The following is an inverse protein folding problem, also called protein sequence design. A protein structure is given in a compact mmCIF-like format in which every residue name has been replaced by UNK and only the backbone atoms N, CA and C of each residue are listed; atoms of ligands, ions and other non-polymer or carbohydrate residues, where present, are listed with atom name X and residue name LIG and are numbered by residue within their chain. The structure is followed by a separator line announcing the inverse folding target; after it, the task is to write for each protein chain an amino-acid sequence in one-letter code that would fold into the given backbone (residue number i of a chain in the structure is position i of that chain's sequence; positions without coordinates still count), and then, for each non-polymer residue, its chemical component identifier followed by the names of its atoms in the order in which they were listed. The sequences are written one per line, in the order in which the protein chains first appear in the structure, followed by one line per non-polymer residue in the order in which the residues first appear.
data_IF_364639371005
#
_entry.id   IF_364639371005
#
_cell.length_a   1.000
_cell.length_b   1.000
_cell.length_c   1.000
_cell.angle_alpha   90.00
_cell.angle_beta   90.00
_cell.angle_gamma   90.00
#
_symmetry.space_group_name_H-M   'P 1'
#
loop_
_entity.id
_entity.type
_entity.pdbx_description
1 polymer ?
#
# COMPACT_ATOMS: atom_id res chain seq x y z
N UNK A 1 13.42 -14.94 -25.56
CA UNK A 1 12.15 -14.33 -24.70
C UNK A 1 11.83 -13.98 -26.21
N UNK A 2 10.17 -14.49 -26.66
CA UNK A 2 9.80 -14.06 -28.10
C UNK A 2 8.85 -12.60 -27.30
N UNK A 3 8.82 -11.74 -28.63
CA UNK A 3 8.03 -10.09 -28.08
C UNK A 3 8.86 -9.41 -27.40
N UNK A 4 10.38 -9.45 -26.73
CA UNK A 4 10.96 -8.65 -26.13
C UNK A 4 11.37 -7.41 -26.42
N UNK A 5 10.78 -7.06 -27.73
CA UNK A 5 10.38 -5.73 -28.34
C UNK A 5 9.36 -4.50 -27.34
N UNK A 6 8.23 -5.63 -27.35
CA UNK A 6 7.07 -5.07 -26.64
C UNK A 6 7.30 -4.45 -25.34
N UNK A 7 7.83 -5.52 -24.25
CA UNK A 7 7.98 -5.11 -22.81
C UNK A 7 9.32 -4.16 -22.84
N UNK A 8 10.31 -4.31 -24.24
CA UNK A 8 11.55 -3.11 -24.24
C UNK A 8 11.05 -1.67 -24.23
N UNK A 9 9.97 -1.98 -24.69
CA UNK A 9 9.35 -0.38 -24.84
C UNK A 9 8.43 -0.03 -23.98
N UNK A 10 7.92 -1.03 -23.56
CA UNK A 10 6.97 -0.01 -21.85
C UNK A 10 8.09 -0.12 -20.94
N UNK A 11 9.44 -0.44 -20.59
CA UNK A 11 10.47 -0.05 -19.95
C UNK A 11 10.91 1.13 -20.47
N UNK A 12 11.39 1.52 -21.36
CA UNK A 12 12.09 2.78 -22.24
C UNK A 12 10.65 3.80 -22.13
N UNK A 13 9.64 3.73 -22.55
CA UNK A 13 8.53 4.61 -21.96
C UNK A 13 8.41 4.73 -20.44
N UNK A 14 8.98 4.12 -19.49
CA UNK A 14 8.60 4.24 -18.46
C UNK A 14 9.77 4.93 -17.29
N UNK A 15 10.96 4.51 -17.81
CA UNK A 15 12.24 5.68 -17.80
C UNK A 15 11.75 6.73 -18.21
N UNK A 16 11.39 6.77 -20.17
CA UNK A 16 11.18 8.17 -19.68
C UNK A 16 10.20 9.65 -19.63
N UNK A 17 9.14 9.02 -18.96
CA UNK A 17 7.89 9.54 -18.39
C UNK A 17 8.00 9.47 -16.93
N UNK A 18 8.20 8.54 -16.41
CA UNK A 18 7.74 8.05 -14.74
C UNK A 18 8.55 8.43 -13.89
N UNK A 19 9.89 8.27 -14.00
CA UNK A 19 10.91 8.26 -12.93
C UNK A 19 10.84 9.46 -11.64
N UNK A 20 10.52 11.23 -12.76
CA UNK A 20 10.36 11.87 -12.16
C UNK A 20 9.20 11.52 -11.15
N UNK A 21 7.58 11.50 -11.17
CA UNK A 21 6.67 10.90 -10.67
C UNK A 21 6.64 10.14 -9.66
N UNK A 22 7.70 9.31 -9.63
CA UNK A 22 7.70 8.10 -8.30
C UNK A 22 8.10 8.75 -7.30
N UNK A 23 8.25 10.60 -7.08
CA UNK A 23 8.36 10.92 -5.82
C UNK A 23 6.77 11.41 -5.44
N UNK A 24 6.29 11.20 -5.97
CA UNK A 24 4.46 11.66 -5.85
C UNK A 24 3.89 10.50 -5.21
N UNK A 25 4.45 8.79 -5.51
CA UNK A 25 3.98 7.66 -4.86
C UNK A 25 4.93 7.80 -3.76
N UNK A 26 5.97 8.20 -3.62
CA UNK A 26 6.36 8.19 -2.09
C UNK A 26 5.53 8.73 -1.27
N UNK A 27 5.42 10.29 -1.31
CA UNK A 27 5.11 11.10 -0.20
C UNK A 27 3.29 10.95 0.25
N UNK A 28 2.35 10.32 -1.02
CA UNK A 28 1.44 9.65 -0.62
C UNK A 28 1.39 8.27 -0.04
N UNK A 29 2.24 7.10 -0.30
CA UNK A 29 2.49 6.80 0.43
C UNK A 29 3.34 6.98 2.00
N UNK A 30 4.03 7.70 1.84
CA UNK A 30 4.44 8.34 3.59
C UNK A 30 3.04 8.94 4.29
N UNK A 31 2.48 9.82 3.38
CA UNK A 31 1.39 10.69 4.24
C UNK A 31 0.15 9.53 4.61
N UNK A 32 -0.15 8.11 3.93
CA UNK A 32 -0.80 7.30 4.46
C UNK A 32 -0.51 6.61 4.99
N UNK A 33 1.20 6.34 5.56
CA UNK A 33 1.53 5.49 6.75
C UNK A 33 1.62 6.69 8.16
N UNK A 34 2.27 7.77 7.78
CA UNK A 34 2.12 8.31 8.80
C UNK A 34 0.37 8.90 9.60
N UNK A 35 -0.63 8.66 8.60
CA UNK A 35 -2.31 8.58 9.23
C UNK A 35 -2.53 7.53 9.85
N UNK A 36 -2.62 6.53 9.33
CA UNK A 36 -2.23 4.91 9.72
C UNK A 36 -1.63 5.04 11.18
N UNK A 37 -0.49 4.76 11.00
CA UNK A 37 0.24 5.04 12.43
C UNK A 37 -0.28 5.69 13.44
N UNK A 38 -0.93 6.73 13.29
CA UNK A 38 -2.02 7.74 14.69
C UNK A 38 -2.61 7.06 14.82
N UNK A 39 -3.38 6.01 14.48
CA UNK A 39 -4.66 5.06 15.09
C UNK A 39 -4.02 4.02 16.06
N UNK A 40 -4.77 3.90 16.93
CA UNK A 40 -4.68 3.13 18.00
C UNK A 40 -4.51 1.88 17.90
N UNK A 41 -5.42 1.15 16.10
CA UNK A 41 -5.35 -0.11 15.99
C UNK A 41 -3.97 -0.96 15.14
N UNK A 42 -3.39 0.45 14.77
CA UNK A 42 -2.63 -0.07 14.06
C UNK A 42 -1.52 0.26 14.37
N UNK A 43 -0.14 -0.04 13.58
CA UNK A 43 1.55 0.39 13.61
C UNK A 43 2.10 0.24 12.31
N UNK A 44 2.92 1.25 12.34
CA UNK A 44 3.83 0.96 11.25
C UNK A 44 5.54 1.77 11.40
N UNK A 45 6.18 0.98 10.85
CA UNK A 45 7.87 1.60 11.14
C UNK A 45 8.10 2.31 10.35
N UNK A 46 7.89 3.93 10.43
CA UNK A 46 8.15 5.28 9.81
C UNK A 46 9.86 5.26 8.84
N UNK A 47 10.27 4.77 9.30
CA UNK A 47 11.72 4.66 9.18
C UNK A 47 11.84 3.39 7.88
N UNK A 48 11.25 2.58 8.00
CA UNK A 48 11.34 1.05 6.49
C UNK A 48 10.36 2.17 5.26
N UNK A 49 9.38 2.99 5.74
CA UNK A 49 8.25 3.82 4.66
C UNK A 49 9.43 4.61 3.63
N UNK A 50 10.00 4.12 2.14
CA UNK A 50 11.11 4.93 2.01
C UNK A 50 10.42 3.99 0.12
N UNK A 51 9.44 3.33 0.05
CA UNK A 51 9.26 3.75 -1.61
C UNK A 51 7.69 3.88 -1.07
N UNK A 52 7.22 3.11 -2.54
CA UNK A 52 5.60 3.22 -2.84
C UNK A 52 4.54 2.07 -1.86
N UNK A 53 5.09 1.36 -1.00
CA UNK A 53 5.07 0.68 -0.17
C UNK A 53 4.80 0.78 1.00
N UNK A 54 3.99 0.41 1.97
CA UNK A 54 3.51 0.55 3.19
C UNK A 54 3.00 -0.70 3.67
N UNK A 55 3.96 -1.33 5.05
CA UNK A 55 3.12 -2.33 5.77
C UNK A 55 2.62 -2.26 7.13
N UNK A 56 1.94 -2.50 7.41
CA UNK A 56 0.68 -1.77 8.33
C UNK A 56 0.27 -3.22 9.13
N UNK A 57 1.17 -3.18 10.25
CA UNK A 57 1.02 -4.29 11.67
C UNK A 57 -0.43 -4.12 12.38
N UNK A 58 -1.28 -4.68 12.11
CA UNK A 58 -2.92 -5.16 12.94
C UNK A 58 -2.21 -5.28 14.49
N UNK A 59 -2.43 -4.14 15.37
CA UNK A 59 -2.35 -4.69 17.12
C UNK A 59 -2.87 -5.75 17.63
N UNK A 60 -4.04 -6.21 17.00
CA UNK A 60 -5.05 -6.87 17.53
C UNK A 60 -5.39 -8.19 16.35
N UNK A 61 -4.56 -8.61 15.66
CA UNK A 61 -4.85 -9.46 14.83
C UNK A 61 -5.73 -8.93 13.94
N UNK A 62 -5.99 -9.83 12.86
CA UNK A 62 -7.07 -9.60 11.71
C UNK A 62 -6.91 -8.89 10.73
N UNK A 63 -5.87 -9.09 10.10
CA UNK A 63 -5.51 -8.91 8.64
C UNK A 63 -6.21 -8.79 7.16
N UNK A 64 -7.02 -10.08 7.85
CA UNK A 64 -8.53 -10.71 6.81
C UNK A 64 -9.30 -10.30 6.56
N UNK A 65 -9.77 -9.36 8.19
CA UNK A 65 -10.89 -8.80 8.22
C UNK A 65 -10.94 -7.37 7.51
N UNK A 66 -9.76 -7.21 8.49
CA UNK A 66 -9.64 -5.57 7.62
C UNK A 66 -9.37 -5.25 6.00
N UNK A 67 -8.95 -6.68 5.16
CA UNK A 67 -8.79 -6.63 4.17
C UNK A 67 -9.99 -6.33 3.60
N UNK A 68 -10.83 -7.67 4.05
CA UNK A 68 -12.34 -7.28 3.61
C UNK A 68 -13.53 -6.26 4.13
N UNK A 69 -13.23 -5.81 4.74
CA UNK A 69 -13.70 -4.41 5.01
C UNK A 69 -13.49 -3.10 4.18
N UNK A 70 -11.74 -2.72 3.75
CA UNK A 70 -11.44 -2.15 3.06
C UNK A 70 -12.07 -2.65 1.84
N UNK A 71 -11.67 -3.34 1.20
CA UNK A 71 -12.26 -4.09 -0.07
C UNK A 71 -13.83 -3.70 -0.56
N UNK A 72 -14.76 -4.15 0.56
CA UNK A 72 -16.05 -3.83 1.17
C UNK A 72 -16.08 -1.51 0.25
N UNK A 73 -15.39 -1.32 0.51
CA UNK A 73 -15.87 0.14 0.12
C UNK A 73 -14.37 0.53 -0.79
N UNK A 74 -13.98 -0.21 -1.65
CA UNK A 74 -13.11 -0.41 -2.96
C UNK A 74 -11.60 -0.01 -2.66
N UNK A 75 -11.30 -0.15 -1.99
CA UNK A 75 -9.82 -0.33 -1.31
C UNK A 75 -8.69 -1.22 -1.03
N UNK A 76 -8.29 -1.77 -1.95
CA UNK A 76 -7.43 -3.41 -2.11
C UNK A 76 -6.18 -3.34 -1.74
N UNK A 77 -5.99 -3.93 -0.19
CA UNK A 77 -4.79 -4.21 0.31
C UNK A 77 -4.12 -5.23 0.19
N UNK A 78 -3.08 -6.09 0.40
CA UNK A 78 -3.18 -7.68 0.42
C UNK A 78 -2.48 -8.21 1.81
N UNK A 79 -3.51 -8.94 2.36
CA UNK A 79 -3.33 -9.77 3.67
C UNK A 79 -2.03 -10.35 3.27
N UNK A 80 -0.68 -10.25 4.00
CA UNK A 80 0.62 -11.34 3.78
C UNK A 80 0.56 -12.23 4.49
N UNK A 81 -0.76 -12.69 5.25
CA UNK A 81 -0.41 -13.95 5.75
C UNK A 81 -1.41 -15.03 5.16
N UNK A 82 -1.49 -14.54 3.91
CA UNK A 82 -1.84 -15.75 2.97
C UNK A 82 -0.70 -16.29 1.65
N UNK A 83 -0.53 -17.91 3.10
CA UNK A 83 0.52 -18.88 2.37
C UNK A 83 1.57 -18.46 2.82
N UNK A 84 2.25 -17.99 3.92
CA UNK A 84 3.79 -17.64 4.91
C UNK A 84 3.53 -17.59 6.05
N UNK A 85 4.19 -18.57 6.92
CA UNK A 85 3.13 -18.38 8.35
C UNK A 85 4.77 -17.43 8.93
N UNK A 86 4.31 -16.83 9.29
CA UNK A 86 5.24 -15.27 9.66
C UNK A 86 4.94 -15.21 11.37
N UNK A 87 4.76 -16.14 11.91
CA UNK A 87 4.44 -15.84 13.02
C UNK A 87 2.42 -15.32 13.89
N UNK A 88 3.01 -14.68 14.69
CA UNK A 88 1.83 -13.41 15.34
C UNK A 88 1.48 -12.62 14.74
N UNK A 89 2.29 -12.07 13.51
CA UNK A 89 1.98 -10.98 12.78
C UNK A 89 1.09 -10.79 11.38
N UNK A 90 0.03 -10.15 11.54
CA UNK A 90 -0.83 -10.09 11.12
C UNK A 90 -0.96 -8.55 10.57
N UNK A 91 -0.10 -8.48 9.06
CA UNK A 91 0.23 -7.37 8.49
C UNK A 91 -0.44 -7.62 7.04
N UNK A 92 -0.64 -6.58 6.41
CA UNK A 92 -1.64 -6.06 5.13
C UNK A 92 -0.14 -5.02 4.75
N UNK A 93 -0.30 -5.08 3.92
CA UNK A 93 0.95 -4.34 2.41
C UNK A 93 -0.35 -3.43 1.53
N UNK A 94 0.24 -2.21 1.76
CA UNK A 94 -0.65 -1.53 0.91
C UNK A 94 0.79 -0.91 -0.01
N UNK A 95 -0.16 -0.37 -1.69
CA UNK A 95 0.86 -0.02 -2.64
C UNK A 95 0.14 1.32 -3.31
N UNK A 96 1.10 2.39 -3.36
CA UNK A 96 0.84 3.26 -3.97
C UNK A 96 1.02 3.21 -5.47
N UNK A 97 1.07 3.73 -6.62
CA UNK A 97 0.84 3.50 -7.72
C UNK A 97 -0.02 4.84 -8.43
N UNK A 98 0.42 4.57 -10.38
CA UNK A 98 0.43 5.98 -11.37
C UNK A 98 -1.06 6.04 -11.10
N UNK A 99 -2.25 5.66 -10.65
CA UNK A 99 -3.58 5.67 -10.88
C UNK A 99 -4.09 6.05 -9.36
N UNK A 100 -2.79 5.95 -8.28
CA UNK A 100 -3.65 6.36 -7.00
C UNK A 100 -3.53 8.10 -6.73
N UNK A 101 -4.69 8.17 -6.69
CA UNK A 101 -4.40 9.82 -6.56
C UNK A 101 -4.79 10.23 -4.97
N UNK A 102 -4.23 11.70 -4.77
CA UNK A 102 -4.39 12.07 -2.98
C UNK A 102 -5.96 12.17 -2.63
N UNK A 103 -7.24 11.83 -3.76
CA UNK A 103 -8.47 11.85 -3.12
C UNK A 103 -8.26 10.24 -2.35
N UNK A 104 -7.83 9.29 -3.31
CA UNK A 104 -7.99 7.81 -2.89
C UNK A 104 -7.25 7.58 -2.12
N UNK A 105 -6.22 8.87 -1.27
CA UNK A 105 -5.16 8.46 -0.09
C UNK A 105 -6.35 9.16 1.14
N UNK A 106 -7.13 9.84 1.02
CA UNK A 106 -8.25 10.33 1.84
C UNK A 106 -8.77 9.14 2.01
N UNK A 107 -9.35 8.37 1.05
CA UNK A 107 -10.55 7.40 1.37
C UNK A 107 -9.90 6.55 1.76
N UNK A 108 -8.79 6.39 1.34
CA UNK A 108 -7.94 4.83 2.16
C UNK A 108 -7.65 5.04 3.65
N UNK A 109 -7.33 6.24 4.00
CA UNK A 109 -7.30 7.02 5.28
C UNK A 109 -8.41 6.50 6.07
N UNK A 110 -10.01 7.40 6.26
CA UNK A 110 -11.17 7.29 6.35
C UNK A 110 -11.59 5.66 6.24
N UNK A 111 -10.97 4.72 5.57
CA UNK A 111 -11.15 3.28 5.81
C UNK A 111 -10.60 2.58 6.59
N UNK A 112 -9.28 2.95 6.83
CA UNK A 112 -9.02 2.78 7.97
C UNK A 112 -9.22 3.08 9.23
N UNK A 113 -9.69 4.25 9.10
CA UNK A 113 -9.92 4.47 10.39
C UNK A 113 -11.79 3.74 10.83
N UNK A 114 -12.24 4.15 9.90
CA UNK A 114 -13.55 3.12 10.52
C UNK A 114 -13.49 1.74 10.56
N UNK A 115 -12.43 1.20 10.27
CA UNK A 115 -12.26 -0.31 10.82
C UNK A 115 -11.26 -0.74 12.01
N UNK A 116 -11.18 0.58 12.86
CA UNK A 116 -10.54 0.26 13.89
C UNK A 116 -11.06 -0.84 15.11
#
# INVERSE_FOLDING_TARGET
MRQSGILAAAGLYALENNIERLAEDHARARRLAEAVDAMEAYSIDLGAVQSNMVFINCKKGGAKALVDTLSQRGIDVLDLEQGVDYGDVSTVRAVVHLHVTDDDIDRAIAGFDAAQ
#
